data_IF_360886955127
#
_entry.id   IF_360886955127
#
_cell.length_a   1.000
_cell.length_b   1.000
_cell.length_c   1.000
_cell.angle_alpha   90.00
_cell.angle_beta   90.00
_cell.angle_gamma   90.00
#
_symmetry.space_group_name_H-M   'P 1'
#
loop_
_entity.id
_entity.type
_entity.pdbx_description
1 polymer ?
#
# COMPACT_ATOMS: atom_id res chain seq x y z
N UNK A 1 7.88 18.32 -6.66
CA UNK A 1 8.40 17.10 -7.38
C UNK A 1 9.63 16.29 -6.12
N UNK A 2 9.58 15.15 -5.82
CA UNK A 2 9.89 14.70 -4.09
C UNK A 2 11.10 13.52 -5.11
N UNK A 3 12.40 13.78 -5.00
CA UNK A 3 13.48 12.65 -5.12
C UNK A 3 13.67 11.78 -4.31
N UNK A 4 13.90 10.77 -4.03
CA UNK A 4 14.03 9.27 -2.70
C UNK A 4 15.76 9.23 -3.36
N UNK A 5 16.48 9.53 -2.67
CA UNK A 5 17.83 9.37 -2.85
C UNK A 5 18.21 8.47 -1.74
N UNK A 6 18.92 6.89 -2.53
CA UNK A 6 19.23 6.09 -1.59
C UNK A 6 20.85 6.25 -1.51
N UNK A 7 21.44 6.99 0.01
CA UNK A 7 22.74 7.61 -0.05
C UNK A 7 23.47 6.22 -0.32
N UNK A 8 24.65 6.39 -0.79
CA UNK A 8 25.41 4.68 -0.97
C UNK A 8 26.68 4.45 0.21
N UNK A 9 26.83 3.58 0.16
CA UNK A 9 27.36 2.94 1.46
C UNK A 9 28.60 3.45 1.75
N UNK A 10 29.66 3.67 1.03
CA UNK A 10 30.91 4.17 0.64
C UNK A 10 31.05 5.91 1.40
N UNK A 11 29.67 6.82 2.08
CA UNK A 11 29.64 7.77 2.56
C UNK A 11 29.84 8.73 1.26
N UNK A 12 29.75 8.87 0.10
CA UNK A 12 30.76 9.85 -0.84
C UNK A 12 29.72 10.69 -1.33
N UNK A 13 28.89 11.79 -0.55
CA UNK A 13 28.31 13.11 -0.39
C UNK A 13 28.89 14.28 -1.56
N UNK A 14 29.13 13.98 -2.65
CA UNK A 14 30.04 14.69 -3.10
C UNK A 14 30.05 15.63 -4.34
N UNK A 15 28.35 15.50 -5.05
CA UNK A 15 28.20 15.84 -6.58
C UNK A 15 26.86 16.74 -6.16
N UNK A 16 26.66 17.53 -6.88
CA UNK A 16 25.76 18.24 -6.59
C UNK A 16 25.02 17.55 -8.04
N UNK A 17 23.77 17.30 -7.56
CA UNK A 17 23.11 16.71 -8.16
C UNK A 17 21.55 17.54 -9.00
N UNK A 18 21.85 16.73 -10.73
CA UNK A 18 20.90 17.82 -11.78
C UNK A 18 19.50 16.94 -11.85
N UNK A 19 18.96 15.97 -10.90
CA UNK A 19 18.21 15.06 -11.61
C UNK A 19 16.41 16.03 -11.09
N UNK A 20 15.96 15.61 -12.26
CA UNK A 20 14.19 16.57 -12.47
C UNK A 20 13.83 15.43 -13.39
N UNK A 21 12.21 16.28 -13.87
CA UNK A 21 11.45 15.72 -14.78
C UNK A 21 11.31 16.82 -15.60
N UNK A 22 11.36 16.73 -17.16
CA UNK A 22 11.04 17.11 -18.25
C UNK A 22 9.47 17.03 -18.59
N UNK A 23 8.73 18.12 -18.35
CA UNK A 23 7.55 17.85 -19.24
C UNK A 23 6.82 18.90 -20.22
N UNK A 24 6.47 18.04 -21.05
CA UNK A 24 5.63 18.58 -22.33
C UNK A 24 4.11 18.92 -22.30
N UNK A 25 4.32 20.12 -22.56
CA UNK A 25 2.71 20.26 -22.64
C UNK A 25 1.90 20.99 -23.95
N UNK A 26 0.88 21.45 -23.57
CA UNK A 26 0.19 21.76 -24.79
C UNK A 26 -1.37 22.97 -24.38
N UNK A 27 -1.37 24.06 -24.69
CA UNK A 27 -2.55 24.70 -24.16
C UNK A 27 -3.90 24.54 -25.14
N UNK A 28 -4.00 23.44 -25.96
CA UNK A 28 -4.95 22.79 -26.61
C UNK A 28 -5.20 21.77 -25.50
N UNK A 29 -6.70 22.14 -24.93
CA UNK A 29 -7.24 21.42 -23.71
C UNK A 29 -7.59 19.96 -24.58
N UNK A 30 -7.11 19.01 -23.93
CA UNK A 30 -7.72 17.62 -24.47
C UNK A 30 -8.96 16.62 -23.88
N UNK A 31 -9.78 16.01 -24.46
CA UNK A 31 -11.06 15.65 -24.22
C UNK A 31 -11.54 15.46 -22.61
N UNK A 32 -10.66 14.66 -21.87
CA UNK A 32 -10.32 14.02 -20.61
C UNK A 32 -8.86 14.39 -19.66
N UNK A 33 -9.45 15.27 -18.48
CA UNK A 33 -8.05 15.55 -17.84
C UNK A 33 -8.28 13.65 -17.54
N UNK A 34 -6.79 12.83 -17.26
CA UNK A 34 -5.71 12.37 -16.26
C UNK A 34 -5.85 12.65 -14.82
N UNK A 35 -5.82 11.54 -14.55
CA UNK A 35 -5.85 11.15 -12.99
C UNK A 35 -4.70 9.63 -12.75
N UNK A 36 -4.53 10.33 -11.50
CA UNK A 36 -3.44 8.78 -10.62
C UNK A 36 -4.49 8.33 -9.48
N UNK A 37 -4.43 6.94 -9.48
CA UNK A 37 -5.34 6.39 -8.36
C UNK A 37 -4.32 5.22 -7.70
N UNK A 38 -4.06 5.73 -6.56
CA UNK A 38 -3.00 4.30 -5.74
C UNK A 38 -4.67 3.85 -5.01
N UNK A 39 -4.47 2.11 -5.50
CA UNK A 39 -4.95 1.09 -5.18
C UNK A 39 -4.42 0.06 -4.09
N UNK A 40 -4.99 -0.28 -3.00
CA UNK A 40 -4.49 -1.66 -1.59
C UNK A 40 -4.14 -0.96 -0.98
N UNK A 41 -2.93 -1.59 -0.26
CA UNK A 41 -2.73 -1.56 1.30
C UNK A 41 -2.08 -0.25 1.39
N UNK A 42 -2.32 0.43 2.60
CA UNK A 42 -2.24 1.47 3.40
C UNK A 42 -0.94 0.95 3.76
N UNK A 43 0.44 1.88 3.50
CA UNK A 43 1.79 1.93 3.96
C UNK A 43 1.74 1.83 5.34
N UNK A 44 1.59 1.16 6.47
CA UNK A 44 1.56 1.47 7.58
C UNK A 44 1.78 0.26 8.63
N UNK A 45 2.25 0.11 10.02
CA UNK A 45 2.70 -0.61 11.23
C UNK A 45 1.76 -1.89 11.09
N UNK A 46 0.64 -1.41 10.62
CA UNK A 46 -0.74 -2.57 10.92
C UNK A 46 -1.00 -3.90 9.96
N UNK A 47 0.31 -3.47 8.66
CA UNK A 47 0.56 -4.70 7.67
C UNK A 47 1.25 -5.15 8.37
N UNK A 48 1.38 -6.47 8.34
CA UNK A 48 2.72 -7.37 9.16
C UNK A 48 2.99 -8.29 8.86
N UNK A 49 4.47 -8.44 7.80
CA UNK A 49 4.51 -9.64 7.10
C UNK A 49 5.75 -10.90 7.94
N UNK A 50 5.19 -12.13 8.34
CA UNK A 50 6.08 -12.58 9.35
C UNK A 50 7.70 -13.23 8.73
N UNK A 51 8.37 -13.05 9.52
CA UNK A 51 9.59 -13.65 9.03
C UNK A 51 9.67 -15.44 8.87
N UNK A 52 10.88 -15.76 8.20
CA UNK A 52 10.86 -16.97 7.93
C UNK A 52 9.79 -17.48 7.06
N UNK A 53 8.79 -17.05 5.96
CA UNK A 53 7.59 -17.71 4.96
C UNK A 53 8.06 -17.59 3.76
N UNK A 54 8.04 -18.41 2.84
CA UNK A 54 8.48 -18.63 1.26
C UNK A 54 7.07 -18.02 0.85
N UNK A 55 5.85 -18.06 1.48
CA UNK A 55 5.13 -17.27 1.04
C UNK A 55 3.63 -16.48 1.79
N UNK A 56 3.74 -15.15 1.86
CA UNK A 56 2.93 -14.18 2.59
C UNK A 56 2.33 -13.65 1.41
N UNK A 57 0.43 -14.10 1.48
CA UNK A 57 -0.11 -12.93 0.75
C UNK A 57 -1.21 -12.30 1.92
N UNK A 58 -0.77 -10.67 1.38
CA UNK A 58 -1.32 -9.88 1.76
C UNK A 58 -2.55 -8.85 0.66
N UNK A 59 -3.53 -8.57 1.11
CA UNK A 59 -4.52 -7.76 -0.17
C UNK A 59 -5.07 -6.68 0.86
N UNK A 60 -4.97 -5.73 -0.12
CA UNK A 60 -5.72 -4.09 -0.22
C UNK A 60 -7.01 -3.91 -0.97
N UNK A 61 -7.87 -3.06 -0.29
CA UNK A 61 -9.31 -3.12 -0.51
C UNK A 61 -9.38 -2.14 -0.90
N UNK A 62 -10.09 -1.38 -1.93
CA UNK A 62 -11.03 -0.56 -2.34
C UNK A 62 -12.22 -1.20 -2.84
N UNK A 63 -13.04 -0.75 -1.98
CA UNK A 63 -14.84 -1.53 -1.51
C UNK A 63 -15.31 -0.72 -2.50
N UNK A 64 -16.87 -1.48 -2.58
CA UNK A 64 -17.98 -0.95 -3.51
C UNK A 64 -18.37 0.84 -3.04
N UNK A 65 -18.59 0.51 -1.94
CA UNK A 65 -18.53 2.08 -1.09
C UNK A 65 -18.00 2.87 -1.70
N UNK A 66 -16.60 3.31 -1.89
CA UNK A 66 -15.61 3.96 -2.41
C UNK A 66 -15.57 4.16 -3.78
N UNK A 67 -15.79 3.45 -4.97
CA UNK A 67 -16.05 3.15 -5.82
C UNK A 67 -17.23 3.80 -6.25
N UNK A 68 -18.37 3.95 -5.39
CA UNK A 68 -19.76 4.20 -5.62
C UNK A 68 -20.05 5.44 -5.61
N UNK A 69 -19.44 6.28 -4.40
CA UNK A 69 -19.01 7.70 -3.93
C UNK A 69 -18.33 8.13 -5.28
N UNK A 70 -17.66 8.17 -5.18
CA UNK A 70 -16.82 8.92 -6.11
C UNK A 70 -16.28 8.52 -7.80
N UNK A 71 -17.37 7.40 -8.09
CA UNK A 71 -16.88 7.58 -9.59
C UNK A 71 -18.38 8.04 -10.30
N UNK A 72 -17.90 8.54 -11.03
CA UNK A 72 -18.77 9.05 -12.34
C UNK A 72 -20.39 7.82 -12.64
N UNK A 73 -21.45 8.16 -13.31
CA UNK A 73 -22.51 6.87 -13.69
C UNK A 73 -21.69 6.22 -14.73
N UNK A 74 -21.08 6.77 -16.08
CA UNK A 74 -20.22 6.27 -16.92
C UNK A 74 -18.87 5.39 -16.67
N UNK A 75 -18.69 5.66 -14.80
CA UNK A 75 -16.76 4.93 -14.82
C UNK A 75 -16.08 5.70 -15.22
N UNK A 76 -14.76 5.47 -15.02
CA UNK A 76 -13.55 6.08 -15.41
C UNK A 76 -13.02 4.65 -16.21
N UNK A 77 -11.99 5.24 -16.98
CA UNK A 77 -10.79 4.35 -17.65
C UNK A 77 -9.81 4.16 -17.24
N UNK A 78 -9.25 3.21 -16.82
CA UNK A 78 -7.38 3.22 -16.44
C UNK A 78 -6.99 2.29 -17.45
N UNK A 79 -5.56 2.95 -17.88
CA UNK A 79 -4.94 2.73 -19.39
C UNK A 79 -3.15 2.32 -19.00
N UNK A 80 -3.30 2.89 -17.55
CA UNK A 80 -1.66 2.18 -17.54
C UNK A 80 -1.58 2.12 -15.82
N UNK A 81 -1.12 0.89 -15.33
CA UNK A 81 -0.61 0.90 -14.25
C UNK A 81 1.34 0.55 -13.81
N UNK A 82 1.19 1.14 -12.36
CA UNK A 82 2.25 0.96 -11.89
C UNK A 82 1.98 -0.52 -10.48
N UNK A 83 3.02 -1.22 -10.75
CA UNK A 83 2.88 -2.24 -9.38
C UNK A 83 3.81 -1.97 -8.37
N UNK A 84 3.46 -1.67 -7.24
CA UNK A 84 4.70 -1.22 -6.10
C UNK A 84 4.91 -2.42 -4.90
N UNK A 85 6.01 -2.93 -4.82
CA UNK A 85 6.50 -3.47 -3.61
C UNK A 85 7.77 -3.23 -3.33
N UNK A 86 8.24 -3.47 -1.72
CA UNK A 86 9.70 -3.28 -2.06
C UNK A 86 10.67 -4.65 -1.87
N UNK A 87 11.30 -4.89 -1.27
CA UNK A 87 12.01 -6.04 -1.70
C UNK A 87 12.14 -7.05 -1.48
N UNK A 88 10.93 -7.93 -1.05
CA UNK A 88 10.60 -9.14 -0.83
C UNK A 88 9.21 -9.21 -1.39
N UNK A 89 8.62 -8.24 -2.23
CA UNK A 89 7.91 -8.63 -3.20
C UNK A 89 7.85 -9.58 -4.22
N UNK A 90 6.82 -10.65 -4.79
CA UNK A 90 7.33 -11.53 -5.95
C UNK A 90 6.38 -11.41 -6.77
N UNK A 91 4.99 -10.84 -6.35
CA UNK A 91 3.98 -10.72 -7.16
C UNK A 91 2.75 -10.14 -6.38
N UNK A 92 2.18 -9.48 -7.95
CA UNK A 92 1.10 -8.52 -7.63
C UNK A 92 -0.45 -8.65 -8.63
N UNK A 93 -1.58 -8.47 -8.44
CA UNK A 93 -2.72 -8.56 -9.00
C UNK A 93 -3.20 -7.77 -8.49
N UNK A 94 -4.03 -6.88 -9.40
CA UNK A 94 -5.15 -5.56 -9.33
C UNK A 94 -6.15 -6.60 -10.01
N UNK A 95 -6.76 -7.29 -8.95
CA UNK A 95 -8.45 -7.72 -9.19
C UNK A 95 -9.61 -6.84 -9.40
N UNK A 96 -10.38 -7.32 -10.04
CA UNK A 96 -11.47 -6.88 -10.49
C UNK A 96 -12.53 -7.68 -9.76
N UNK A 97 -13.72 -7.23 -8.91
CA UNK A 97 -14.79 -7.34 -8.55
C UNK A 97 -16.42 -6.69 -8.81
N UNK A 98 -17.06 -6.98 -9.65
CA UNK A 98 -18.16 -6.32 -10.37
C UNK A 98 -19.35 -7.48 -9.88
N UNK A 99 -20.53 -6.68 -9.37
CA UNK A 99 -21.86 -7.05 -8.51
C UNK A 99 -21.73 -9.05 -8.11
N UNK A 100 -20.68 -8.67 -6.89
CA UNK A 100 -20.37 -10.31 -6.74
C UNK A 100 -19.34 -11.10 -7.54
N UNK A 101 -19.19 -10.95 -9.03
CA UNK A 101 -18.40 -12.15 -9.47
C UNK A 101 -16.83 -11.43 -9.89
N UNK A 102 -15.83 -12.18 -9.56
CA UNK A 102 -14.63 -11.80 -10.37
C UNK A 102 -14.38 -11.62 -12.04
N UNK A 103 -13.92 -10.46 -12.46
CA UNK A 103 -13.53 -10.21 -13.87
C UNK A 103 -12.27 -10.47 -14.19
N UNK A 104 -11.50 -10.94 -15.14
CA UNK A 104 -10.21 -10.99 -15.15
C UNK A 104 -9.44 -9.68 -14.62
N UNK A 105 -8.33 -9.82 -14.11
CA UNK A 105 -7.38 -9.15 -13.30
C UNK A 105 -7.29 -7.82 -14.30
N UNK A 106 -7.21 -6.50 -14.05
CA UNK A 106 -7.05 -5.10 -14.77
C UNK A 106 -5.11 -5.59 -15.08
N UNK A 107 -4.50 -5.75 -13.95
CA UNK A 107 -3.46 -6.20 -14.86
C UNK A 107 -2.68 -7.58 -13.34
N UNK A 108 -1.64 -8.02 -13.49
CA UNK A 108 -1.02 -8.57 -12.87
C UNK A 108 0.61 -9.05 -12.75
N UNK A 109 1.50 -9.35 -11.97
CA UNK A 109 2.62 -9.95 -12.45
C UNK A 109 3.05 -10.92 -11.26
N UNK A 110 3.69 -11.78 -11.89
CA UNK A 110 4.51 -12.91 -10.93
C UNK A 110 5.45 -13.01 -10.99
N UNK A 111 6.01 -12.01 -11.65
CA UNK A 111 7.83 -11.78 -10.95
C UNK A 111 7.97 -10.41 -10.95
N UNK A 112 7.66 -9.94 -10.30
CA UNK A 112 7.80 -8.47 -10.20
C UNK A 112 9.19 -7.78 -9.43
N UNK A 113 10.12 -7.30 -9.76
CA UNK A 113 11.32 -6.88 -9.36
C UNK A 113 10.70 -5.37 -8.92
N UNK A 114 11.02 -5.44 -7.60
CA UNK A 114 11.38 -4.07 -6.89
C UNK A 114 12.12 -3.00 -7.15
N UNK A 115 13.65 -3.31 -8.24
CA UNK A 115 14.17 -2.29 -8.85
C UNK A 115 13.74 -1.47 -10.18
N UNK A 116 13.07 -2.67 -10.56
CA UNK A 116 11.73 -2.54 -12.04
C UNK A 116 10.15 -2.25 -11.92
N UNK A 117 10.53 -0.85 -11.44
CA UNK A 117 9.00 -0.40 -11.42
C UNK A 117 8.53 0.59 -12.58
N UNK A 118 7.95 0.24 -13.26
CA UNK A 118 7.96 1.41 -14.81
C UNK A 118 6.24 1.49 -14.75
N UNK A 119 5.06 2.40 -15.26
CA UNK A 119 4.03 2.33 -15.36
C UNK A 119 3.91 1.18 -16.69
N UNK A 120 3.19 0.72 -16.95
CA UNK A 120 2.65 -0.64 -17.64
C UNK A 120 1.49 -0.40 -18.62
N UNK A 121 1.54 0.04 -19.46
CA UNK A 121 0.04 0.38 -20.46
C UNK A 121 -0.54 -1.14 -20.66
N UNK A 122 -1.98 -0.97 -20.17
CA UNK A 122 -2.90 -2.24 -20.46
C UNK A 122 -2.80 -2.31 -22.22
N UNK A 123 -3.32 -3.11 -22.73
CA UNK A 123 -3.54 -3.53 -24.04
C UNK A 123 -4.94 -2.59 -24.28
N UNK A 124 -5.86 -2.79 -23.48
CA UNK A 124 -7.00 -2.39 -23.33
C UNK A 124 -7.63 -1.28 -22.04
N UNK A 125 -7.89 0.29 -22.57
CA UNK A 125 -8.39 0.24 -20.78
C UNK A 125 -9.42 -0.11 -20.34
N UNK A 126 -9.46 -0.63 -18.89
CA UNK A 126 -9.95 -1.17 -18.40
C UNK A 126 -11.14 0.13 -17.18
N UNK A 127 -12.18 -0.45 -17.86
CA UNK A 127 -13.38 0.18 -17.41
C UNK A 127 -13.82 0.45 -15.86
N UNK A 128 -14.06 0.98 -14.92
CA UNK A 128 -14.29 0.24 -13.57
C UNK A 128 -15.55 1.21 -13.26
N UNK A 129 -16.67 0.67 -12.94
CA UNK A 129 -17.92 1.62 -13.03
C UNK A 129 -18.46 1.51 -11.20
N UNK A 130 -18.69 2.87 -10.68
CA UNK A 130 -19.28 3.25 -9.49
C UNK A 130 -20.18 1.15 -9.16
N UNK A 131 -19.58 1.06 -7.88
CA UNK A 131 -19.92 -0.47 -7.07
C UNK A 131 -19.26 -1.67 -7.51
N UNK A 132 -17.90 -0.82 -8.28
CA UNK A 132 -17.31 -2.14 -8.84
C UNK A 132 -15.84 -2.38 -7.17
N UNK A 133 -15.65 -3.33 -7.25
CA UNK A 133 -14.32 -3.58 -5.99
C UNK A 133 -13.15 -4.38 -6.48
N UNK A 134 -12.43 -3.57 -6.16
CA UNK A 134 -10.98 -3.66 -6.43
C UNK A 134 -9.93 -3.96 -5.64
N UNK A 135 -9.28 -5.14 -6.09
CA UNK A 135 -8.27 -5.75 -4.62
C UNK A 135 -7.24 -5.87 -5.47
N UNK A 136 -5.78 -5.20 -4.57
CA UNK A 136 -4.68 -5.30 -4.81
C UNK A 136 -4.35 -6.31 -4.38
N UNK A 137 -3.40 -7.30 -4.93
CA UNK A 137 -2.75 -8.70 -3.90
C UNK A 137 -1.18 -8.31 -4.43
N UNK A 138 -1.07 -8.77 -3.28
CA UNK A 138 0.62 -8.51 -2.91
C UNK A 138 1.01 -10.21 -2.78
N UNK A 139 2.30 -11.27 -3.05
CA UNK A 139 2.58 -11.80 -2.48
C UNK A 139 4.28 -11.55 -2.05
N UNK A 140 4.65 -11.84 -1.20
CA UNK A 140 5.82 -11.92 -0.49
C UNK A 140 6.71 -13.53 -0.25
N UNK A 141 8.00 -12.96 -0.31
CA UNK A 141 8.86 -13.95 0.13
C UNK A 141 9.38 -13.56 1.67
N UNK A 142 9.74 -13.75 2.58
CA UNK A 142 10.22 -13.47 3.99
C UNK A 142 11.03 -14.64 4.08
N UNK A 143 11.72 -15.51 3.56
CA UNK A 143 12.41 -16.42 4.06
C UNK A 143 13.47 -16.01 4.41
N UNK A 144 14.05 -15.34 4.17
CA UNK A 144 15.55 -14.35 4.37
C UNK A 144 15.33 -13.40 5.56
N UNK A 145 13.96 -12.98 5.78
CA UNK A 145 14.02 -11.94 7.12
C UNK A 145 13.74 -13.17 8.35
N UNK A 146 15.00 -12.46 9.58
CA UNK A 146 14.89 -12.67 10.36
C UNK A 146 13.75 -12.10 11.60
N UNK A 147 13.30 -10.86 11.04
CA UNK A 147 12.19 -10.41 12.00
C UNK A 147 11.05 -9.92 11.41
N UNK A 148 9.93 -9.64 12.06
CA UNK A 148 8.77 -8.78 11.20
C UNK A 148 9.21 -7.86 10.02
N UNK A 149 8.56 -7.72 8.97
CA UNK A 149 8.38 -7.04 7.99
C UNK A 149 7.19 -6.18 8.40
N UNK A 150 7.51 -5.27 8.39
CA UNK A 150 6.22 -3.63 8.73
C UNK A 150 5.46 -3.51 7.25
N UNK A 151 4.38 -2.68 7.12
CA UNK A 151 3.97 -1.77 5.90
C UNK A 151 4.59 0.00 6.29
N UNK A 152 5.20 -0.09 5.39
CA UNK A 152 6.01 1.76 5.29
C UNK A 152 6.05 1.64 4.26
N UNK A 153 6.99 3.03 4.07
CA UNK A 153 7.41 4.10 2.93
C UNK A 153 8.88 3.64 2.82
N UNK A 154 9.88 3.12 4.28
CA UNK A 154 11.17 2.97 3.82
C UNK A 154 11.43 1.37 3.11
N UNK A 155 12.96 1.22 2.58
CA UNK A 155 13.59 -0.06 2.07
C UNK A 155 13.19 -0.82 3.07
N UNK A 156 13.69 -1.26 4.48
CA UNK A 156 13.12 -2.16 5.34
C UNK A 156 12.12 -2.74 5.85
N UNK A 157 11.05 -1.97 5.48
CA UNK A 157 9.51 -2.20 5.49
C UNK A 157 8.75 -2.65 4.17
N UNK A 158 7.89 -2.75 4.08
CA UNK A 158 6.88 -3.28 2.53
C UNK A 158 5.80 -2.49 2.03
N UNK A 159 5.74 -2.34 0.95
CA UNK A 159 4.37 -1.64 -0.05
C UNK A 159 3.36 -2.73 -0.73
N UNK A 160 2.18 -2.44 -0.73
CA UNK A 160 2.13 -3.67 -1.42
C UNK A 160 0.62 -2.42 -2.27
N UNK A 161 0.84 -1.52 -3.15
CA UNK A 161 0.31 -0.85 -3.90
C UNK A 161 0.03 -1.32 -5.46
N UNK A 162 -0.50 -0.93 -6.07
CA UNK A 162 -1.06 -0.81 -7.71
C UNK A 162 -1.75 1.10 -7.82
N UNK A 163 -0.58 1.58 -8.70
CA UNK A 163 -1.18 3.04 -9.11
C UNK A 163 -1.31 2.80 -10.31
N UNK A 164 -2.80 3.59 -10.58
CA UNK A 164 -3.31 3.48 -12.11
C UNK A 164 -3.31 4.59 -12.84
N UNK A 165 -2.94 4.66 -13.80
CA UNK A 165 -3.41 6.10 -14.53
C UNK A 165 -4.82 5.86 -15.44
N UNK A 166 -5.53 6.72 -14.93
CA UNK A 166 -7.20 6.46 -15.54
C UNK A 166 -7.71 8.76 -15.92
N UNK A 167 -8.28 8.10 -16.70
CA UNK A 167 -9.52 9.24 -17.17
C UNK A 167 -11.00 8.60 -17.22
N UNK A 168 -12.00 9.95 -16.78
CA UNK A 168 -11.56 11.23 -16.88
C UNK A 168 -11.25 11.26 -14.91
N UNK A 169 -10.89 12.08 -15.12
CA UNK A 169 -9.82 12.73 -13.71
C UNK A 169 -11.59 13.16 -12.75
N UNK A 170 -11.18 12.11 -11.43
CA UNK A 170 -11.97 12.07 -9.85
C UNK A 170 -11.29 12.99 -9.16
N UNK A 171 -12.19 14.15 -8.66
CA UNK A 171 -11.58 14.80 -7.09
C UNK A 171 -11.76 14.20 -6.27
N UNK A 172 -12.47 13.07 -6.17
CA UNK A 172 -12.77 12.91 -4.20
C UNK A 172 -12.38 11.53 -4.24
N UNK A 173 -11.68 11.11 -4.43
CA UNK A 173 -11.00 9.77 -5.19
C UNK A 173 -9.72 9.59 -5.46
N UNK A 174 -8.29 9.79 -4.76
CA UNK A 174 -6.62 9.95 -5.58
C UNK A 174 -6.31 8.77 -4.52
N UNK A 175 -6.46 7.81 -3.77
CA UNK A 175 -5.92 7.02 -2.99
C UNK A 175 -7.01 5.95 -2.56
N UNK A 176 -7.06 4.84 -2.77
CA UNK A 176 -8.80 3.40 -2.09
C UNK A 176 -7.55 2.56 -1.59
N UNK A 177 -7.52 3.05 -0.01
CA UNK A 177 -6.23 1.77 0.59
C UNK A 177 -7.67 1.36 1.86
N UNK A 178 -7.04 0.00 1.72
CA UNK A 178 -7.51 -0.83 3.08
C UNK A 178 -6.48 -0.73 4.25
N UNK A 179 -6.77 -1.31 5.42
CA UNK A 179 -5.51 -1.73 6.55
C UNK A 179 -6.23 -2.43 7.47
N UNK A 180 -5.72 -3.15 7.90
CA UNK A 180 -6.19 -4.89 8.92
C UNK A 180 -6.65 -3.56 10.58
N UNK A 181 -8.06 -3.83 10.91
CA UNK A 181 -8.51 -3.45 11.99
C UNK A 181 -7.67 -3.35 13.21
N UNK A 182 -7.51 -2.41 13.91
CA UNK A 182 -6.23 -1.95 15.37
C UNK A 182 -6.67 -3.37 15.80
N UNK A 183 -8.24 -3.61 16.32
CA UNK A 183 -8.07 -4.92 17.54
C UNK A 183 -7.67 -6.49 16.74
N UNK A 184 -8.12 -6.78 15.34
CA UNK A 184 -6.93 -7.59 14.59
C UNK A 184 -5.35 -7.64 14.61
N UNK A 185 -5.23 -6.44 14.66
CA UNK A 185 -3.80 -6.59 14.80
C UNK A 185 -3.33 -7.09 15.71
N UNK A 186 -3.96 -6.50 17.26
CA UNK A 186 -3.34 -6.58 18.41
C UNK A 186 -3.90 -7.85 18.65
N UNK A 187 -4.81 -8.44 18.38
CA UNK A 187 -5.17 -10.00 18.78
C UNK A 187 -4.21 -10.36 18.09
N UNK A 188 -3.72 -10.84 16.61
CA UNK A 188 -2.82 -11.51 16.35
C UNK A 188 -1.67 -11.38 16.88
N UNK A 189 -0.88 -10.45 17.43
CA UNK A 189 0.04 -10.47 18.38
C UNK A 189 -0.40 -10.70 20.31
N UNK A 190 -1.19 -11.45 20.15
CA UNK A 190 -1.32 -11.87 21.59
C UNK A 190 -1.86 -10.70 23.13
N UNK A 191 -2.02 -9.22 22.46
CA UNK A 191 -2.31 -8.28 23.23
C UNK A 191 -3.65 -8.12 23.20
N UNK A 192 -4.60 -8.50 24.15
CA UNK A 192 -5.59 -8.45 24.66
C UNK A 192 -6.83 -7.34 25.18
N UNK A 193 -5.90 -6.48 25.51
CA UNK A 193 -6.40 -4.44 25.97
C UNK A 193 -4.65 -3.65 25.59
N UNK A 194 -5.60 -2.59 25.50
CA UNK A 194 -4.56 -1.70 25.24
C UNK A 194 -4.86 -0.72 26.47
N UNK A 195 -4.47 -0.71 27.77
CA UNK A 195 -4.44 0.26 29.07
C UNK A 195 -4.18 1.89 28.46
N UNK A 196 -5.65 2.53 29.04
CA UNK A 196 -5.45 3.56 28.56
C UNK A 196 -4.45 4.66 28.91
N UNK A 197 -3.47 4.36 30.36
CA UNK A 197 -2.70 5.09 30.62
C UNK A 197 -1.39 5.31 30.26
N UNK A 198 -1.55 6.25 29.69
CA UNK A 198 -0.80 7.24 29.19
C UNK A 198 -0.32 8.04 30.37
N UNK A 199 1.11 7.26 31.02
CA UNK A 199 1.77 8.00 32.09
C UNK A 199 2.83 8.86 31.17
N UNK A 200 2.57 9.88 31.47
CA UNK A 200 3.12 11.56 30.45
C UNK A 200 4.75 10.66 31.51
N UNK A 201 5.71 9.80 31.11
CA UNK A 201 6.92 9.93 31.19
C UNK A 201 7.89 11.27 31.35
N UNK A 202 7.17 12.18 32.31
CA UNK A 202 8.11 13.33 32.41
C UNK A 202 9.87 12.59 32.74
N UNK A 203 10.49 13.26 31.68
CA UNK A 203 11.90 13.08 31.77
C UNK A 203 12.38 14.08 32.77
N UNK A 204 12.25 13.51 33.84
CA UNK A 204 12.93 13.75 34.92
C UNK A 204 14.35 13.00 35.72
N UNK A 205 15.26 13.41 35.65
CA UNK A 205 16.51 12.52 35.28
C UNK A 205 16.66 11.80 36.64
N UNK A 206 16.98 10.39 36.37
CA UNK A 206 17.33 9.46 37.36
C UNK A 206 17.86 8.36 35.99
N UNK A 207 19.25 7.30 36.05
CA UNK A 207 19.24 6.35 35.08
C UNK A 207 18.55 5.17 35.79
N UNK A 208 17.69 4.41 34.54
CA UNK A 208 17.27 3.30 34.86
C UNK A 208 17.21 2.95 33.77
N UNK A 209 18.24 1.89 33.54
CA UNK A 209 18.25 1.02 32.19
C UNK A 209 16.90 0.25 31.85
N UNK A 210 15.93 0.67 30.93
CA UNK A 210 14.80 -0.20 30.60
C UNK A 210 14.75 -1.48 30.23
N UNK A 211 14.84 -2.92 30.64
CA UNK A 211 14.57 -4.09 29.83
C UNK A 211 13.36 -4.09 29.66
N UNK A 212 12.61 -3.85 28.73
CA UNK A 212 11.00 -4.11 28.05
C UNK A 212 11.70 -5.78 27.82
N UNK A 213 11.15 -6.48 28.99
CA UNK A 213 10.35 -7.40 29.09
C UNK A 213 9.11 -7.63 28.74
N UNK A 214 8.72 -7.56 26.91
CA UNK A 214 7.58 -8.32 26.20
C UNK A 214 7.17 -9.72 26.60
N UNK A 215 6.51 -10.14 27.11
CA UNK A 215 6.32 -11.56 27.43
C UNK A 215 5.81 -11.77 26.22
N UNK A 216 6.42 -12.50 25.43
CA UNK A 216 5.87 -13.16 24.30
C UNK A 216 5.31 -14.78 24.29
N UNK A 217 4.31 -14.54 24.98
CA UNK A 217 3.59 -15.84 24.78
C UNK A 217 3.33 -16.00 23.68
N UNK A 218 4.42 -17.68 23.22
CA UNK A 218 4.31 -17.99 22.09
C UNK A 218 3.47 -19.29 22.37
N UNK A 219 2.06 -19.17 22.25
CA UNK A 219 1.01 -20.51 21.98
C UNK A 219 1.35 -20.79 20.70
N UNK A 220 1.82 -21.48 19.99
CA UNK A 220 1.81 -22.09 18.77
C UNK A 220 0.24 -22.56 18.59
N UNK A 221 -0.20 -21.95 17.33
CA UNK A 221 -1.67 -21.92 16.51
C UNK A 221 -1.49 -21.87 15.37
N UNK A 222 -1.75 -22.98 14.96
CA UNK A 222 -1.87 -23.23 12.96
C UNK A 222 -2.99 -21.93 12.47
N UNK A 223 -2.85 -21.83 11.73
CA UNK A 223 -3.42 -20.73 10.47
C UNK A 223 -5.00 -20.87 10.78
N UNK A 224 -5.74 -19.47 11.01
CA UNK A 224 -6.46 -19.35 10.53
C UNK A 224 -7.21 -17.28 10.27
N UNK A 225 -6.83 -17.24 8.87
CA UNK A 225 -7.21 -16.33 8.14
C UNK A 225 -8.30 -15.85 8.67
N UNK A 226 -8.70 -14.43 8.68
CA UNK A 226 -9.97 -14.00 8.33
C UNK A 226 -9.53 -12.10 9.46
N UNK A 227 -8.94 -11.60 8.71
CA UNK A 227 -8.91 -9.94 9.52
C UNK A 227 -10.05 -9.36 9.24
N UNK A 228 -10.98 -7.84 9.92
CA UNK A 228 -11.51 -7.28 9.45
C UNK A 228 -10.65 -6.35 9.24
N UNK A 229 -10.75 -5.63 8.17
CA UNK A 229 -9.97 -4.23 7.26
C UNK A 229 -11.12 -3.10 8.13
N UNK A 230 -10.25 -2.29 8.50
CA UNK A 230 -11.02 -0.63 8.10
C UNK A 230 -10.52 -0.26 6.71
N UNK A 231 -11.82 0.35 6.11
CA UNK A 231 -11.49 1.40 4.97
C UNK A 231 -11.10 2.92 5.00
N UNK A 232 -10.33 3.41 4.31
CA UNK A 232 -9.86 4.17 4.62
C UNK A 232 -10.16 4.81 2.79
N UNK A 233 -11.16 5.78 2.51
CA UNK A 233 -11.32 6.32 1.33
C UNK A 233 -10.69 8.14 1.47
N UNK A 234 -9.51 7.91 1.92
CA UNK A 234 -8.77 9.33 1.81
C UNK A 234 -8.84 10.09 0.47
N UNK A 235 -9.35 11.02 0.72
CA UNK A 235 -9.55 12.20 0.03
C UNK A 235 -9.22 13.73 0.63
N UNK A 236 -8.33 14.15 1.12
CA UNK A 236 -7.66 15.11 1.76
C UNK A 236 -6.56 15.90 1.34
N UNK A 237 -6.26 16.58 -0.01
CA UNK A 237 -5.41 17.76 -0.41
C UNK A 237 -5.77 18.76 0.86
N UNK A 238 -4.41 19.09 1.51
CA UNK A 238 -4.67 20.21 2.64
C UNK A 238 -4.31 21.55 1.36
N UNK A 239 -5.09 22.33 1.55
CA UNK A 239 -4.91 23.64 0.87
C UNK A 239 -3.44 23.90 1.79
N UNK A 240 -2.71 24.29 0.71
CA UNK A 240 -1.56 25.55 1.33
C UNK A 240 -2.09 26.75 2.08
#
# INVERSE_FOLDING_TARGET
METHYASPADGNVGSLDGSGLRLYYTPELRRHDAGVISIGMDPNWRHIIPPGQQKVVSSGHCVADCTRQAFPYGGINVFAVVMKTHKIGRQVALRHIRGGAELPPIASDDNIDSDYQEYRKLGAPAKILPGDHLITQCTYNSSERTAITLGGLTSREETCLVMGLYYPRQKSLAACHSLPSLPTVLHSLGIQELSPTVRKCSATKLGVTFNVRAVLVLSGYTAASWAFCIFSCTGLLHPV
#
